data_IF_284456670138
#
_entry.id   IF_284456670138
#
_cell.length_a   1.000
_cell.length_b   1.000
_cell.length_c   1.000
_cell.angle_alpha   90.00
_cell.angle_beta   90.00
_cell.angle_gamma   90.00
#
_symmetry.space_group_name_H-M   'P 1'
#
loop_
_entity.id
_entity.type
_entity.pdbx_description
1 polymer ?
#
# COMPACT_ATOMS: atom_id res chain seq x y z
N UNK A 1 -7.19 4.07 -2.51
CA UNK A 1 -7.12 3.17 -0.55
C UNK A 1 -7.06 3.93 0.04
N UNK A 2 -5.90 4.66 0.14
CA UNK A 2 -5.42 5.47 1.56
C UNK A 2 -6.56 6.60 2.00
N UNK A 3 -7.01 7.04 0.93
CA UNK A 3 -8.24 8.45 1.47
C UNK A 3 -9.17 8.07 1.97
N UNK A 4 -9.86 6.62 1.26
CA UNK A 4 -10.98 6.29 1.82
C UNK A 4 -10.62 5.13 3.19
N UNK A 5 -9.58 5.14 3.52
CA UNK A 5 -9.09 4.58 4.87
C UNK A 5 -9.07 5.81 5.75
N UNK A 6 -8.60 6.70 5.53
CA UNK A 6 -8.72 7.75 6.54
C UNK A 6 -10.12 8.29 6.74
N UNK A 7 -10.61 8.29 5.68
CA UNK A 7 -12.50 8.92 5.78
C UNK A 7 -12.66 7.89 7.04
N UNK A 8 -12.96 6.69 7.25
CA UNK A 8 -13.21 5.58 7.67
C UNK A 8 -12.64 5.52 9.75
N UNK A 9 -11.28 6.19 9.61
CA UNK A 9 -10.53 5.51 10.60
C UNK A 9 -10.08 6.93 11.27
N UNK A 10 -9.96 7.84 10.32
CA UNK A 10 -9.15 9.35 10.46
C UNK A 10 -7.91 8.92 10.99
N UNK A 11 -6.89 7.64 10.26
CA UNK A 11 -5.49 7.96 10.74
C UNK A 11 -4.60 8.95 9.96
N UNK A 12 -3.21 9.06 10.49
CA UNK A 12 -2.40 9.68 9.47
C UNK A 12 -2.23 9.62 8.17
N UNK A 13 -2.90 10.78 7.48
CA UNK A 13 -2.91 10.11 5.76
C UNK A 13 -1.02 9.69 5.55
N UNK A 14 -0.13 10.42 6.37
CA UNK A 14 1.22 9.72 5.48
C UNK A 14 1.50 8.42 6.25
N UNK A 15 1.26 8.24 7.15
CA UNK A 15 1.30 6.99 7.81
C UNK A 15 0.28 5.63 7.10
N UNK A 16 -0.82 6.20 6.69
CA UNK A 16 -1.59 5.00 5.82
C UNK A 16 -1.13 4.80 4.58
N UNK A 17 -0.37 5.66 3.72
CA UNK A 17 0.42 5.52 2.53
C UNK A 17 1.26 4.83 2.72
N UNK A 18 2.45 4.74 4.02
CA UNK A 18 3.63 3.98 4.42
C UNK A 18 3.22 2.30 4.89
N UNK A 19 2.19 2.31 4.91
CA UNK A 19 2.06 0.67 5.48
C UNK A 19 0.98 0.30 3.94
N UNK A 20 0.46 1.25 3.04
CA UNK A 20 -0.17 0.53 1.90
C UNK A 20 0.58 0.65 0.86
N UNK A 21 1.71 1.04 0.41
CA UNK A 21 2.63 1.33 -0.38
C UNK A 21 2.73 -0.39 -0.84
N UNK A 22 4.10 -0.76 0.25
CA UNK A 22 4.39 -1.65 0.01
C UNK A 22 3.30 -2.73 -0.74
N UNK A 23 2.69 -3.50 0.12
CA UNK A 23 1.76 -4.37 -0.36
C UNK A 23 0.93 -4.18 -1.92
N UNK A 24 0.65 -3.02 -2.15
CA UNK A 24 -0.10 -2.75 -3.43
C UNK A 24 1.12 -2.23 -4.30
N UNK A 25 2.29 -1.97 -4.09
CA UNK A 25 3.48 -2.08 -5.24
C UNK A 25 3.59 -3.66 -5.42
N UNK A 26 4.31 -4.43 -4.55
CA UNK A 26 4.00 -6.16 -4.73
C UNK A 26 2.89 -6.50 -5.74
N UNK A 27 1.91 -6.27 -5.20
CA UNK A 27 0.49 -7.00 -5.80
C UNK A 27 0.82 -6.00 -7.53
N UNK A 28 1.04 -4.81 -7.87
CA UNK A 28 0.86 -4.73 -9.37
C UNK A 28 2.43 -4.65 -10.09
N UNK A 29 3.61 -5.30 -9.32
CA UNK A 29 4.63 -5.39 -9.78
C UNK A 29 5.02 -6.03 -11.09
N UNK A 30 4.46 -6.82 -11.39
CA UNK A 30 4.39 -7.28 -12.63
C UNK A 30 3.67 -6.89 -14.23
N UNK A 31 2.22 -5.88 -13.57
CA UNK A 31 2.29 -4.84 -14.33
C UNK A 31 2.59 -3.66 -14.61
N UNK A 32 3.76 -3.23 -13.84
CA UNK A 32 4.74 -2.31 -14.57
C UNK A 32 5.99 -2.75 -14.27
N UNK A 33 6.84 -3.85 -14.77
CA UNK A 33 7.58 -4.38 -14.23
C UNK A 33 9.21 -3.46 -14.69
N UNK A 34 9.20 -2.89 -15.68
CA UNK A 34 10.10 -1.89 -16.46
C UNK A 34 9.77 -0.76 -15.26
N UNK A 35 9.28 -0.14 -15.11
CA UNK A 35 9.09 1.11 -14.01
C UNK A 35 9.56 0.46 -12.74
N UNK A 36 9.06 -0.20 -12.38
CA UNK A 36 9.55 -0.54 -10.63
C UNK A 36 10.90 -1.56 -10.80
N UNK A 37 11.62 -1.94 -11.94
CA UNK A 37 12.76 -2.27 -11.59
C UNK A 37 13.86 -0.92 -12.04
N UNK A 38 13.52 0.04 -13.09
CA UNK A 38 14.34 1.23 -12.93
C UNK A 38 14.08 1.97 -11.76
N UNK A 39 13.27 2.09 -11.11
CA UNK A 39 13.10 2.79 -9.59
C UNK A 39 13.94 1.61 -8.47
N UNK A 40 13.90 0.10 -8.66
CA UNK A 40 14.99 -0.12 -7.92
C UNK A 40 16.16 -0.26 -8.14
N UNK A 41 16.31 -0.20 -9.49
CA UNK A 41 18.10 0.52 -9.93
C UNK A 41 18.67 2.16 -9.05
N UNK A 42 17.71 2.44 -10.14
CA UNK A 42 17.96 4.53 -10.15
C UNK A 42 17.95 4.57 -8.73
N UNK A 43 17.05 4.38 -7.81
CA UNK A 43 16.93 4.61 -5.96
C UNK A 43 17.79 4.12 -5.13
N UNK A 44 17.71 2.67 -5.22
CA UNK A 44 18.56 1.77 -4.51
C UNK A 44 19.34 1.04 -4.39
N UNK A 45 20.18 0.83 -5.58
CA UNK A 45 20.69 -0.08 -6.57
C UNK A 45 20.59 -1.01 -6.54
N UNK A 46 19.24 -1.76 -6.57
CA UNK A 46 18.59 -2.84 -6.35
C UNK A 46 18.87 -4.15 -7.65
N UNK A 47 18.83 -5.33 -7.68
CA UNK A 47 19.13 -5.86 -8.61
C UNK A 47 17.32 -6.29 -9.25
N UNK A 48 16.50 -6.12 -8.58
CA UNK A 48 15.44 -6.58 -9.63
C UNK A 48 14.15 -5.34 -8.93
N UNK A 49 13.11 -5.64 -9.41
CA UNK A 49 11.48 -4.28 -8.80
C UNK A 49 11.11 -4.93 -7.76
N UNK A 50 11.18 -6.27 -7.13
CA UNK A 50 10.86 -6.65 -6.44
C UNK A 50 11.98 -6.91 -4.80
N UNK A 51 12.82 -6.69 -4.91
CA UNK A 51 14.30 -6.17 -4.20
C UNK A 51 13.90 -4.40 -3.94
N UNK A 52 13.71 -4.19 -5.18
CA UNK A 52 13.32 -2.13 -5.00
C UNK A 52 12.49 -2.02 -4.00
N UNK A 53 11.26 -2.80 -4.08
CA UNK A 53 10.11 -2.69 -3.58
C UNK A 53 10.37 -3.15 -1.84
N UNK A 54 11.03 -3.94 -1.75
CA UNK A 54 11.59 -4.54 0.03
C UNK A 54 12.24 -3.54 -0.08
N UNK A 55 13.36 -2.57 -0.56
CA UNK A 55 14.10 -1.80 0.25
C UNK A 55 13.69 -0.50 0.76
N UNK A 56 12.21 -0.22 -0.15
CA UNK A 56 11.38 0.93 0.02
C UNK A 56 10.80 0.61 1.53
N UNK A 57 9.91 -1.10 2.22
CA UNK A 57 9.92 -1.24 2.80
C UNK A 57 10.47 -1.09 4.16
N UNK A 58 12.03 -1.69 3.94
CA UNK A 58 13.11 -1.33 4.91
C UNK A 58 13.02 0.36 4.62
N UNK A 59 13.26 1.19 4.19
CA UNK A 59 13.54 2.10 4.45
C UNK A 59 12.42 3.41 5.19
N UNK A 60 10.88 2.75 4.95
CA UNK A 60 9.66 3.10 5.99
C UNK A 60 9.43 2.93 7.14
N UNK A 61 10.77 1.16 7.58
CA UNK A 61 10.72 0.67 8.99
C UNK A 61 12.42 1.96 9.67
N UNK A 62 12.99 2.45 9.07
CA UNK A 62 14.34 2.70 9.21
C UNK A 62 13.75 4.29 9.79
N UNK A 63 12.89 4.96 9.12
CA UNK A 63 12.27 6.09 9.51
C UNK A 63 11.27 5.89 10.92
N UNK A 64 11.04 5.18 11.22
CA UNK A 64 10.15 5.02 12.19
C UNK A 64 8.58 4.59 11.93
N UNK A 65 7.96 4.57 10.43
CA UNK A 65 6.89 4.33 10.40
C UNK A 65 6.29 3.48 10.75
N UNK A 66 5.05 3.31 11.09
CA UNK A 66 3.97 2.20 10.88
C UNK A 66 4.50 1.21 9.70
N UNK A 67 4.32 0.04 9.98
CA UNK A 67 4.22 -1.08 9.02
C UNK A 67 3.17 -1.62 8.37
N UNK A 68 2.29 -1.60 9.89
CA UNK A 68 1.24 -2.70 10.01
C UNK A 68 -0.14 -1.85 10.46
N UNK A 69 -1.42 -1.88 9.77
CA UNK A 69 -2.64 -1.34 10.02
C UNK A 69 -2.70 -1.39 11.71
N UNK A 70 -2.02 -2.30 12.62
CA UNK A 70 -2.22 -2.34 13.81
C UNK A 70 -1.54 -1.31 14.71
N UNK A 71 -0.45 -0.51 13.69
CA UNK A 71 0.20 0.44 14.16
C UNK A 71 -0.05 2.07 14.06
N UNK A 72 -1.28 1.70 13.02
CA UNK A 72 -1.87 3.02 13.09
C UNK A 72 -2.77 3.76 14.11
N UNK A 73 -2.53 5.19 14.15
CA UNK A 73 -2.93 5.54 15.28
C UNK A 73 -4.13 6.25 14.31
N UNK A 74 -5.88 5.47 15.25
CA UNK A 74 -6.60 5.78 14.23
C UNK A 74 -7.87 6.39 15.40
N UNK A 75 -8.70 7.25 14.88
CA UNK A 75 -10.18 7.41 16.06
C UNK A 75 -11.02 6.26 16.06
N UNK A 76 -11.29 5.67 15.11
CA UNK A 76 -11.99 4.35 14.45
C UNK A 76 -11.13 2.85 14.58
N UNK A 77 -11.69 1.84 14.90
CA UNK A 77 -10.66 0.52 15.14
C UNK A 77 -10.66 0.06 13.80
N UNK A 78 -9.68 -0.26 13.23
CA UNK A 78 -9.71 -1.22 11.95
C UNK A 78 -9.48 -2.17 11.71
N UNK A 79 -10.56 -2.93 11.13
CA UNK A 79 -10.98 -4.64 11.29
C UNK A 79 -11.10 -4.70 9.98
N UNK A 80 -11.80 -5.76 9.76
CA UNK A 80 -12.01 -6.37 8.08
C UNK A 80 -12.67 -5.76 7.59
N UNK A 81 -13.91 -5.83 8.49
CA UNK A 81 -15.26 -4.64 8.10
C UNK A 81 -14.84 -3.86 7.70
N UNK A 82 -14.43 -2.86 8.48
CA UNK A 82 -14.18 -1.76 7.86
C UNK A 82 -12.94 -1.60 6.60
N UNK A 83 -11.98 -2.53 6.41
CA UNK A 83 -11.27 -2.46 5.23
C UNK A 83 -12.29 -2.93 4.07
N UNK A 84 -13.06 -3.76 4.38
CA UNK A 84 -14.46 -4.35 3.51
C UNK A 84 -14.65 -2.79 2.75
N UNK A 85 -15.54 -2.17 3.59
CA UNK A 85 -15.88 -0.74 3.08
C UNK A 85 -15.36 0.09 2.21
N UNK A 86 -14.31 0.13 2.92
CA UNK A 86 -12.90 0.78 2.03
C UNK A 86 -12.58 0.62 0.70
N UNK A 87 -12.31 -1.27 0.04
CA UNK A 87 -12.29 -1.91 -0.93
C UNK A 87 -13.44 -1.20 -1.72
N UNK A 88 -14.92 -1.33 -0.95
CA UNK A 88 -15.89 -1.41 -1.94
C UNK A 88 -16.00 0.00 -2.79
N UNK A 89 -15.54 1.48 -1.28
CA UNK A 89 -16.53 2.78 -1.44
C UNK A 89 -14.71 3.20 -2.10
N UNK A 90 -13.75 3.06 -2.37
CA UNK A 90 -12.64 3.79 -2.65
C UNK A 90 -12.85 3.94 -4.02
N UNK A 91 -12.23 5.16 -4.60
CA UNK A 91 -11.99 5.34 -6.02
C UNK A 91 -11.14 4.16 -6.90
N UNK A 92 -11.35 3.40 -8.06
CA UNK A 92 -10.84 2.57 -8.86
C UNK A 92 -10.53 3.59 -9.96
N UNK A 93 -8.75 3.40 -9.92
CA UNK A 93 -8.10 4.99 -11.18
C UNK A 93 -8.08 4.03 -12.19
N UNK A 94 -8.56 4.43 -13.19
CA UNK A 94 -8.21 3.57 -14.91
C UNK A 94 -6.97 3.87 -15.36
N UNK A 95 -6.37 4.61 -14.29
CA UNK A 95 -5.04 5.19 -15.03
C UNK A 95 -3.82 4.46 -14.58
N UNK A 96 -4.05 3.31 -13.74
CA UNK A 96 -2.66 2.55 -12.91
C UNK A 96 -2.45 1.97 -14.02
N UNK A 97 -1.64 1.00 -13.94
CA UNK A 97 -0.79 0.15 -14.27
C UNK A 97 -2.08 -1.01 -14.73
N UNK A 98 -2.94 -1.39 -14.20
CA UNK A 98 -3.98 -2.10 -14.57
C UNK A 98 -5.14 -1.57 -13.04
N UNK A 99 -6.19 -1.99 -13.93
CA UNK A 99 -7.32 -1.54 -13.17
C UNK A 99 -7.59 -2.93 -12.08
N UNK A 100 -7.44 -2.36 -10.64
CA UNK A 100 -7.86 -3.63 -9.91
C UNK A 100 -9.57 -3.56 -9.23
N UNK A 101 -9.98 -5.02 -9.14
CA UNK A 101 -11.02 -5.74 -8.25
C UNK A 101 -11.28 -4.58 -6.96
N UNK A 102 -12.41 -4.44 -6.47
CA UNK A 102 -12.61 -4.47 -5.49
C UNK A 102 -12.24 -5.67 -4.30
N UNK A 103 -12.57 -6.81 -5.03
CA UNK A 103 -11.59 -8.41 -4.14
C UNK A 103 -9.95 -7.83 -4.22
N UNK A 104 -9.70 -7.47 -4.77
CA UNK A 104 -7.81 -7.17 -5.03
C UNK A 104 -7.34 -6.17 -4.40
N UNK A 105 -8.03 -4.91 -4.14
CA UNK A 105 -7.61 -4.15 -3.15
C UNK A 105 -8.17 -4.47 -1.93
N UNK A 106 -9.46 -5.26 -1.72
CA UNK A 106 -9.55 -6.04 -0.11
C UNK A 106 -8.21 -6.78 0.15
N UNK A 107 -8.09 -7.51 -0.22
CA UNK A 107 -6.45 -8.16 -0.35
C UNK A 107 -5.04 -7.89 -0.08
N UNK A 108 -5.34 -6.64 -1.22
CA UNK A 108 -4.07 -5.77 -0.28
C UNK A 108 -4.07 -4.88 0.92
N UNK A 109 -5.32 -4.63 1.26
CA UNK A 109 -5.23 -3.87 2.52
C UNK A 109 -5.23 -5.02 3.80
N UNK A 110 -6.05 -6.01 3.72
CA UNK A 110 -6.28 -7.45 4.36
C UNK A 110 -4.34 -7.91 4.44
N UNK A 111 -3.90 -7.44 3.66
CA UNK A 111 -1.75 -8.03 3.99
C UNK A 111 -1.12 -7.08 4.69
N UNK A 112 -1.81 -5.89 4.85
CA UNK A 112 -1.62 -4.83 5.57
C UNK A 112 -1.83 -5.08 7.05
N UNK A 113 -2.83 -5.93 7.99
CA UNK A 113 -3.28 -6.09 8.90
C UNK A 113 -2.16 -6.53 9.45
#
# INVERSE_FOLDING_TARGET
MEHQLGAYTDCNHGQGLAVIHPAYYHHIVKDAEEKFTRFAKEVFGADSAEAGIDALAALIRECGLPTKMGELKSKAAITPQVLRKVADTCNVIKTNPRELSRDEIYEILMECM
#
